data_IF_999802268783
#
_entry.id   IF_999802268783
#
_cell.length_a   1.000
_cell.length_b   1.000
_cell.length_c   1.000
_cell.angle_alpha   90.00
_cell.angle_beta   90.00
_cell.angle_gamma   90.00
#
_symmetry.space_group_name_H-M   'P 1'
#
loop_
_entity.id
_entity.type
_entity.pdbx_description
1 polymer ?
#
# COMPACT_ATOMS: atom_id res chain seq x y z
N UNK A 1 17.98 14.85 37.64
CA UNK A 1 17.62 14.42 37.15
C UNK A 1 17.72 14.01 35.40
N UNK A 2 18.81 14.89 34.81
CA UNK A 2 18.93 14.67 33.10
C UNK A 2 19.40 12.64 33.32
N UNK A 3 20.06 12.62 34.16
CA UNK A 3 20.87 10.94 33.57
C UNK A 3 19.82 9.63 33.90
N UNK A 4 18.41 9.95 34.36
CA UNK A 4 17.28 9.21 34.38
C UNK A 4 16.63 9.17 33.08
N UNK A 5 16.32 10.60 32.80
CA UNK A 5 15.84 10.87 31.27
C UNK A 5 16.69 10.44 29.96
N UNK A 6 17.81 10.27 29.82
CA UNK A 6 18.74 9.74 28.95
C UNK A 6 19.20 8.44 29.25
N UNK A 7 18.94 7.73 30.10
CA UNK A 7 18.68 6.13 30.05
C UNK A 7 17.75 5.65 29.89
N UNK A 8 16.71 6.06 29.98
CA UNK A 8 15.03 5.82 29.59
C UNK A 8 14.42 5.73 28.14
N UNK A 9 15.20 6.99 27.65
CA UNK A 9 14.99 7.53 26.05
C UNK A 9 15.78 6.37 25.33
N UNK A 10 17.35 6.32 25.65
CA UNK A 10 18.04 4.97 25.35
C UNK A 10 17.51 3.92 25.21
N UNK A 11 16.63 3.50 26.23
CA UNK A 11 16.12 2.45 25.94
C UNK A 11 14.82 1.88 25.70
N UNK A 12 14.51 3.06 25.48
CA UNK A 12 12.90 3.09 24.82
C UNK A 12 13.12 2.87 23.39
N UNK A 13 14.23 3.58 22.77
CA UNK A 13 14.69 3.90 21.29
C UNK A 13 14.94 2.29 20.86
N UNK A 14 15.79 1.99 22.16
CA UNK A 14 16.58 0.84 21.43
C UNK A 14 15.41 -0.43 21.30
N UNK A 15 14.25 -0.80 21.85
CA UNK A 15 13.31 -1.75 22.42
C UNK A 15 12.39 -1.69 21.09
N UNK A 16 11.88 -0.21 20.72
CA UNK A 16 11.44 0.19 19.65
C UNK A 16 12.34 0.06 18.51
N UNK A 17 13.20 0.19 17.98
CA UNK A 17 14.17 -0.37 17.09
C UNK A 17 14.42 -1.32 16.67
N UNK A 18 14.85 -2.36 18.00
CA UNK A 18 14.51 -3.97 18.02
C UNK A 18 12.74 -4.28 17.24
N UNK A 19 11.93 -4.15 18.18
CA UNK A 19 10.97 -4.69 17.34
C UNK A 19 10.70 -3.98 15.96
N UNK A 20 10.36 -2.71 15.55
CA UNK A 20 10.92 -3.15 14.08
C UNK A 20 11.68 -3.52 13.25
N UNK A 21 13.18 -3.91 13.75
CA UNK A 21 13.74 -4.23 13.35
C UNK A 21 13.23 -5.70 12.53
N UNK A 22 12.58 -6.73 13.92
CA UNK A 22 12.16 -7.91 13.55
C UNK A 22 11.04 -7.82 12.68
N UNK A 23 10.29 -6.81 12.54
CA UNK A 23 8.94 -6.76 12.24
C UNK A 23 9.38 -6.60 10.58
N UNK A 24 10.17 -5.20 9.89
CA UNK A 24 11.00 -5.35 8.96
C UNK A 24 11.18 -6.43 8.39
N UNK A 25 12.69 -7.21 8.82
CA UNK A 25 12.98 -8.09 8.56
C UNK A 25 11.80 -9.52 8.26
N UNK A 26 10.95 -9.38 8.89
CA UNK A 26 10.01 -10.50 8.62
C UNK A 26 8.91 -10.39 7.23
N UNK A 27 8.98 -9.01 6.96
CA UNK A 27 8.35 -8.34 6.22
C UNK A 27 9.08 -8.74 4.68
N UNK A 28 10.57 -8.40 4.81
CA UNK A 28 11.31 -8.42 3.52
C UNK A 28 11.59 -10.07 3.49
N UNK A 29 11.33 -11.28 4.50
CA UNK A 29 11.28 -12.47 4.88
C UNK A 29 10.05 -12.92 3.38
N UNK A 30 9.02 -12.13 4.34
CA UNK A 30 7.53 -12.57 3.63
C UNK A 30 7.82 -12.16 2.09
N UNK A 31 8.14 -11.14 1.68
CA UNK A 31 8.10 -10.59 -0.17
C UNK A 31 9.57 -11.74 -0.92
N UNK A 32 10.70 -12.30 0.03
CA UNK A 32 11.19 -13.44 -0.58
C UNK A 32 10.73 -14.79 -0.48
N UNK A 33 10.00 -14.97 0.08
CA UNK A 33 9.06 -16.14 0.15
C UNK A 33 7.70 -15.97 -0.99
N UNK A 34 7.13 -14.76 -1.07
CA UNK A 34 6.39 -14.61 -2.38
C UNK A 34 7.15 -14.68 -3.67
N UNK A 35 8.07 -14.51 -3.96
CA UNK A 35 9.25 -14.56 -5.25
C UNK A 35 9.73 -15.51 -5.12
N UNK A 36 9.85 -16.73 -4.15
CA UNK A 36 10.51 -17.73 -4.21
C UNK A 36 9.59 -19.35 -4.30
N UNK A 37 8.23 -18.85 -3.44
CA UNK A 37 7.63 -20.46 -3.58
C UNK A 37 6.05 -20.28 -4.08
N UNK A 38 6.35 -20.43 -5.38
CA UNK A 38 5.02 -21.05 -6.38
C UNK A 38 4.23 -21.68 -5.79
N UNK A 39 4.56 -22.39 -4.69
CA UNK A 39 3.32 -22.99 -4.34
C UNK A 39 2.62 -22.39 -3.11
N UNK A 40 3.65 -21.64 -2.57
CA UNK A 40 2.87 -20.66 -1.03
C UNK A 40 1.92 -19.77 -2.48
N UNK A 41 2.41 -19.19 -3.03
CA UNK A 41 1.84 -18.34 -3.68
C UNK A 41 0.00 -18.96 -4.20
N UNK A 42 0.33 -19.66 -4.94
CA UNK A 42 -0.40 -20.60 -5.32
C UNK A 42 -1.92 -21.18 -4.25
N UNK A 43 -1.19 -21.56 -2.83
CA UNK A 43 -2.22 -21.78 -1.78
C UNK A 43 -2.98 -20.19 -1.27
N UNK A 44 -1.72 -19.69 -0.83
CA UNK A 44 -2.66 -18.59 -0.38
C UNK A 44 -3.25 -16.74 -1.33
N UNK A 45 -2.81 -16.70 -2.12
CA UNK A 45 -2.65 -15.41 -3.10
C UNK A 45 -3.12 -16.15 -5.06
N UNK A 46 -2.98 -17.11 -5.22
CA UNK A 46 -3.75 -16.99 -6.34
C UNK A 46 -5.02 -17.25 -6.73
N UNK A 47 -6.16 -17.40 -5.94
CA UNK A 47 -6.84 -17.32 -6.10
C UNK A 47 -8.01 -15.68 -6.08
N UNK A 48 -7.06 -15.09 -5.50
CA UNK A 48 -7.54 -13.19 -5.60
C UNK A 48 -6.85 -12.24 -6.29
N UNK A 49 -5.20 -12.87 -6.57
CA UNK A 49 -3.95 -12.20 -7.29
C UNK A 49 -3.10 -13.00 -8.09
N UNK A 50 -3.34 -12.14 -9.20
CA UNK A 50 -1.68 -13.19 -10.41
C UNK A 50 -0.89 -13.39 -10.28
N UNK A 51 0.03 -14.13 -10.57
CA UNK A 51 1.29 -14.28 -10.31
C UNK A 51 2.13 -13.03 -10.68
N UNK A 52 1.85 -12.36 -11.49
CA UNK A 52 2.55 -11.35 -12.39
C UNK A 52 2.75 -10.20 -10.76
N UNK A 53 1.34 -9.23 -10.60
CA UNK A 53 0.79 -8.90 -9.13
C UNK A 53 2.03 -8.78 -7.77
N UNK A 54 2.18 -10.48 -7.69
CA UNK A 54 2.86 -11.34 -6.88
C UNK A 54 3.82 -10.98 -7.00
N UNK A 55 4.86 -10.78 -8.18
CA UNK A 55 6.07 -10.70 -8.44
C UNK A 55 6.45 -9.36 -8.42
N UNK A 56 5.49 -8.13 -8.54
CA UNK A 56 5.82 -6.81 -8.25
C UNK A 56 5.52 -5.85 -6.87
N UNK A 57 4.91 -6.80 -5.99
CA UNK A 57 4.55 -6.63 -4.70
C UNK A 57 5.51 -7.09 -3.64
N UNK A 58 6.05 -8.35 -4.19
CA UNK A 58 7.28 -9.11 -3.84
C UNK A 58 8.48 -8.51 -3.55
N UNK A 59 8.68 -7.67 -4.88
CA UNK A 59 10.18 -6.71 -5.03
C UNK A 59 9.90 -5.50 -4.14
N UNK A 60 8.66 -4.65 -4.47
CA UNK A 60 8.38 -3.73 -3.25
C UNK A 60 8.93 -3.96 -1.66
N UNK A 61 8.29 -5.10 -1.43
CA UNK A 61 8.36 -5.78 0.12
C UNK A 61 9.50 -5.90 0.42
N UNK A 62 10.33 -6.92 -0.35
CA UNK A 62 11.74 -6.91 -0.06
C UNK A 62 12.49 -5.67 0.26
N UNK A 63 12.47 -4.52 -0.98
CA UNK A 63 13.38 -3.36 -1.02
C UNK A 63 12.77 -2.21 0.24
N UNK A 64 11.84 -2.07 0.53
CA UNK A 64 11.36 -1.78 1.53
C UNK A 64 11.92 -2.22 2.89
N UNK A 65 11.22 -3.46 2.76
CA UNK A 65 11.98 -3.99 4.30
C UNK A 65 13.00 -4.24 4.33
N UNK A 66 13.42 -4.48 3.58
CA UNK A 66 15.22 -4.34 4.07
C UNK A 66 15.90 -3.13 4.24
N UNK A 67 15.87 -2.23 3.59
CA UNK A 67 15.95 -0.47 3.61
C UNK A 67 15.43 -0.06 5.03
N UNK A 68 14.29 -0.36 5.60
CA UNK A 68 13.80 -0.07 6.76
C UNK A 68 15.05 -0.63 7.82
N UNK A 69 14.84 -2.39 7.77
CA UNK A 69 15.12 -2.95 8.75
C UNK A 69 16.91 -3.10 8.89
N UNK A 70 17.62 -2.02 7.76
CA UNK A 70 18.73 -1.76 8.10
C UNK A 70 19.28 -0.21 8.90
N UNK A 71 18.27 0.61 8.88
CA UNK A 71 18.10 1.87 9.46
C UNK A 71 17.56 1.35 10.70
N UNK A 72 16.35 0.87 11.37
CA UNK A 72 16.58 0.25 12.50
C UNK A 72 17.52 -0.49 13.00
N UNK A 73 18.49 -1.72 12.29
CA UNK A 73 19.57 -2.11 12.83
C UNK A 73 20.88 -0.99 13.03
N UNK A 74 20.81 0.09 12.17
CA UNK A 74 21.66 1.28 12.94
C UNK A 74 21.27 1.81 13.95
N UNK A 75 19.89 2.15 14.27
CA UNK A 75 19.02 2.63 15.46
C UNK A 75 19.59 1.73 16.47
N UNK A 76 19.39 0.75 16.82
CA UNK A 76 19.76 -0.41 17.50
C UNK A 76 21.34 -0.22 17.85
N UNK A 77 22.40 -0.31 16.99
CA UNK A 77 23.62 -0.52 17.11
C UNK A 77 24.41 1.39 18.01
N UNK A 78 23.38 2.18 17.31
CA UNK A 78 23.80 3.22 17.74
C UNK A 78 23.30 3.45 19.61
N UNK A 79 22.37 2.94 19.85
CA UNK A 79 21.97 2.78 21.31
C UNK A 79 22.74 2.25 22.43
N UNK A 80 23.34 0.87 21.63
CA UNK A 80 23.93 -0.41 22.31
C UNK A 80 25.85 0.54 22.44
N UNK A 81 26.24 0.87 21.65
CA UNK A 81 27.30 1.26 21.50
C UNK A 81 27.62 2.22 22.72
N UNK A 82 26.78 2.97 23.52
CA UNK A 82 27.12 4.06 24.04
C UNK A 82 27.93 5.75 23.49
N UNK A 83 28.07 5.10 22.45
CA UNK A 83 28.66 6.53 21.27
C UNK A 83 27.68 7.63 21.07
N UNK A 84 27.56 8.67 22.53
CA UNK A 84 27.17 9.72 21.89
C UNK A 84 26.80 10.52 19.88
N UNK A 85 28.44 9.95 19.29
CA UNK A 85 28.44 10.84 17.90
C UNK A 85 27.30 9.96 16.93
N UNK A 86 27.41 8.80 17.51
CA UNK A 86 27.10 7.06 16.39
C UNK A 86 25.03 7.78 16.58
N UNK A 87 24.47 8.32 18.09
CA UNK A 87 23.28 8.57 18.46
C UNK A 87 22.73 9.58 18.11
N UNK A 88 23.72 11.11 17.83
CA UNK A 88 23.82 12.11 17.04
C UNK A 88 23.60 12.13 15.51
N UNK A 89 24.56 11.09 14.86
CA UNK A 89 24.15 10.65 13.53
C UNK A 89 23.14 10.28 13.27
N UNK A 90 22.39 8.95 14.21
CA UNK A 90 20.92 8.55 13.87
C UNK A 90 20.29 9.91 13.91
N UNK A 91 20.02 10.17 15.17
CA UNK A 91 19.07 11.75 15.40
C UNK A 91 18.73 12.29 14.53
N UNK A 92 20.24 12.84 13.55
CA UNK A 92 20.01 13.66 12.25
C UNK A 92 19.57 13.03 11.50
N UNK A 93 19.73 11.90 10.92
CA UNK A 93 19.33 10.99 9.97
C UNK A 93 17.12 11.13 10.05
N UNK A 94 17.23 10.70 11.61
CA UNK A 94 15.97 11.08 11.72
C UNK A 94 14.77 12.26 11.66
N UNK A 95 15.78 13.22 11.92
CA UNK A 95 15.33 14.83 11.77
C UNK A 95 15.21 15.41 10.63
N UNK A 96 16.01 14.30 9.48
CA UNK A 96 15.64 14.79 7.70
C UNK A 96 15.30 14.45 7.05
N UNK A 97 14.98 13.03 7.73
CA UNK A 97 13.63 12.00 7.57
C UNK A 97 12.11 12.75 7.31
N UNK A 98 12.22 13.38 8.76
CA UNK A 98 10.83 14.22 9.64
C UNK A 98 10.43 15.52 8.63
N UNK A 99 11.78 16.36 8.47
CA UNK A 99 11.69 17.21 7.84
C UNK A 99 11.14 17.15 6.53
N UNK A 100 11.39 16.22 5.63
CA UNK A 100 11.35 15.76 4.32
C UNK A 100 9.98 15.05 4.58
N UNK A 101 9.47 14.30 5.42
CA UNK A 101 7.98 13.98 5.39
C UNK A 101 7.13 15.25 5.83
N UNK A 102 7.65 16.31 6.45
CA UNK A 102 6.88 17.37 6.75
C UNK A 102 6.37 18.15 5.66
N UNK A 103 7.66 18.42 4.89
CA UNK A 103 7.51 18.83 3.12
C UNK A 103 6.74 18.43 2.25
N UNK A 104 6.81 17.10 2.45
CA UNK A 104 5.91 15.99 1.31
C UNK A 104 4.39 15.95 1.37
N UNK A 105 3.96 16.26 3.32
CA UNK A 105 2.35 16.76 2.96
C UNK A 105 2.21 18.09 3.19
N UNK A 106 2.96 18.60 3.43
CA UNK A 106 3.02 19.87 3.15
C UNK A 106 2.48 20.66 1.82
N UNK A 107 3.03 19.95 1.15
CA UNK A 107 2.72 20.38 -0.53
C UNK A 107 1.46 19.39 -1.10
N UNK A 108 1.25 18.21 -0.19
CA UNK A 108 0.22 17.31 -0.54
C UNK A 108 -1.48 17.73 0.18
N UNK A 109 -1.07 18.55 0.98
CA UNK A 109 -2.22 18.89 1.90
C UNK A 109 -2.68 19.99 1.06
N UNK A 110 -1.74 20.87 0.60
CA UNK A 110 -2.05 22.31 -0.15
C UNK A 110 -2.60 22.09 -1.04
N UNK A 111 -2.65 20.95 -2.39
CA UNK A 111 -3.08 20.57 -3.76
C UNK A 111 -3.61 19.20 -3.18
N UNK A 112 -4.11 19.37 -2.60
CA UNK A 112 -4.81 18.03 -1.87
C UNK A 112 -6.04 17.35 -2.83
N UNK A 113 -6.67 18.36 -3.86
CA UNK A 113 -7.07 17.97 -4.64
C UNK A 113 -6.64 17.34 -6.17
N UNK A 114 -5.50 18.07 -6.54
CA UNK A 114 -4.75 17.95 -7.20
C UNK A 114 -3.97 16.67 -7.41
N UNK A 115 -3.52 16.35 -5.89
CA UNK A 115 -3.25 14.90 -5.86
C UNK A 115 -4.20 13.79 -5.86
N UNK A 116 -5.61 14.21 -5.67
CA UNK A 116 -6.44 13.30 -5.64
C UNK A 116 -7.02 13.30 -7.17
N UNK A 117 -6.92 14.20 -7.91
CA UNK A 117 -7.55 14.12 -9.31
C UNK A 117 -6.00 13.38 -10.17
N UNK A 118 -5.03 13.25 -9.86
CA UNK A 118 -3.70 12.87 -9.96
C UNK A 118 -3.78 11.37 -10.02
N UNK A 119 -4.02 11.08 -8.63
CA UNK A 119 -4.94 9.06 -8.49
C UNK A 119 -5.57 9.06 -9.12
N UNK A 120 -6.61 9.40 -9.39
CA UNK A 120 -7.97 9.04 -10.00
C UNK A 120 -7.93 8.70 -11.48
N UNK A 121 -6.84 9.68 -12.25
CA UNK A 121 -6.43 9.88 -12.97
C UNK A 121 -5.70 8.38 -13.89
N UNK A 122 -4.81 8.38 -12.34
CA UNK A 122 -3.77 6.89 -12.69
C UNK A 122 -4.75 5.80 -12.45
N UNK A 123 -5.90 5.53 -11.48
CA UNK A 123 -6.97 4.85 -11.46
C UNK A 123 -7.88 4.46 -12.99
N UNK A 124 -8.21 5.52 -13.48
CA UNK A 124 -8.72 5.10 -14.54
C UNK A 124 -7.57 4.89 -15.70
N UNK A 125 -6.62 4.98 -15.56
CA UNK A 125 -5.86 4.71 -16.64
C UNK A 125 -5.64 3.11 -16.10
N UNK A 126 -5.51 3.11 -15.37
CA UNK A 126 -6.01 1.43 -14.77
C UNK A 126 -6.64 0.28 -15.15
N UNK A 127 -8.22 1.40 -14.86
CA UNK A 127 -9.53 1.10 -15.71
C UNK A 127 -9.20 0.53 -17.10
N UNK A 128 -8.74 1.11 -17.38
CA UNK A 128 -8.86 0.89 -19.27
C UNK A 128 -7.46 -0.19 -19.22
N UNK A 129 -6.92 -0.34 -18.80
CA UNK A 129 -6.48 -1.76 -19.05
C UNK A 129 -6.61 -3.61 -18.13
N UNK A 130 -7.86 -3.13 -17.65
CA UNK A 130 -8.87 -3.71 -16.92
C UNK A 130 -9.31 -5.22 -17.82
N UNK A 131 -9.09 -6.25 -17.41
CA UNK A 131 -9.05 -7.49 -18.27
C UNK A 131 -8.50 -7.68 -19.01
N UNK A 132 -6.72 -6.88 -19.32
CA UNK A 132 -6.06 -7.14 -20.43
C UNK A 132 -5.20 -8.71 -20.31
N UNK A 133 -4.71 -8.83 -21.29
CA UNK A 133 -3.47 -9.99 -21.73
C UNK A 133 -2.49 -9.85 -21.25
N UNK A 134 -2.07 -8.80 -21.15
CA UNK A 134 -0.26 -8.16 -20.90
C UNK A 134 0.19 -8.31 -19.41
N UNK A 135 1.31 -8.66 -19.10
CA UNK A 135 1.61 -8.65 -18.16
C UNK A 135 0.92 -7.51 -16.78
N UNK A 136 1.72 -6.15 -17.96
CA UNK A 136 0.99 -5.07 -17.09
C UNK A 136 -0.37 -4.32 -16.76
N UNK A 137 -1.48 -5.11 -17.64
CA UNK A 137 -2.98 -5.76 -17.45
C UNK A 137 -3.69 -6.40 -16.24
N UNK A 138 -3.04 -7.02 -16.51
CA UNK A 138 -3.03 -8.36 -15.12
C UNK A 138 -2.81 -7.51 -13.93
N UNK A 139 -1.92 -6.79 -13.92
CA UNK A 139 -1.29 -5.72 -12.59
C UNK A 139 -2.48 -4.92 -12.44
N UNK A 140 -3.23 -3.93 -13.26
CA UNK A 140 -4.32 -3.32 -13.41
C UNK A 140 -5.81 -4.17 -12.58
N UNK A 141 -5.74 -4.78 -13.32
CA UNK A 141 -7.29 -5.91 -12.81
C UNK A 141 -7.24 -6.42 -11.53
N UNK A 142 -6.06 -6.45 -11.32
CA UNK A 142 -6.10 -7.28 -9.02
C UNK A 142 -6.19 -6.11 -8.51
N UNK A 143 -5.28 -4.80 -8.64
CA UNK A 143 -5.56 -3.63 -8.25
C UNK A 143 -7.34 -3.21 -8.32
N UNK A 144 -7.77 -3.59 -9.15
CA UNK A 144 -9.34 -3.10 -9.36
C UNK A 144 -10.03 -3.83 -8.41
N UNK A 145 -9.74 -5.44 -8.64
CA UNK A 145 -10.33 -6.33 -7.61
C UNK A 145 -10.37 -5.90 -6.33
N UNK A 146 -9.43 -5.52 -5.94
CA UNK A 146 -9.50 -5.69 -4.26
C UNK A 146 -10.52 -3.85 -4.09
N UNK A 147 -9.61 -3.05 -4.96
CA UNK A 147 -10.02 -1.84 -5.00
C UNK A 147 -11.81 -1.37 -4.30
N UNK A 148 -12.30 -2.36 -5.44
CA UNK A 148 -14.35 -2.66 -5.46
C UNK A 148 -14.14 -3.51 -4.24
N UNK A 149 -13.78 -4.36 -3.82
CA UNK A 149 -14.13 -5.03 -2.74
C UNK A 149 -13.59 -4.84 -1.21
N UNK A 150 -12.75 -3.78 -1.10
CA UNK A 150 -12.08 -3.44 0.13
C UNK A 150 -13.21 -2.50 0.99
N UNK A 151 -13.55 -2.78 2.10
CA UNK A 151 -14.63 -1.89 2.75
C UNK A 151 -15.87 -2.10 2.74
N UNK A 152 -16.44 -1.10 2.15
CA UNK A 152 -17.61 -1.04 1.13
C UNK A 152 -17.70 -1.44 -0.84
N UNK A 153 -18.49 -2.26 -1.23
CA UNK A 153 -18.32 -2.67 -2.35
C UNK A 153 -18.81 -1.74 -3.18
N UNK A 154 -17.64 -1.52 -4.25
CA UNK A 154 -18.21 -0.48 -5.46
C UNK A 154 -17.83 -1.24 -6.72
N UNK A 155 -18.20 -0.58 -7.67
CA UNK A 155 -17.99 -0.83 -9.23
C UNK A 155 -17.23 0.39 -9.88
N UNK A 156 -16.45 -0.19 -10.56
CA UNK A 156 -15.85 1.34 -11.92
C UNK A 156 -15.29 2.47 -10.97
N UNK A 157 -15.41 3.34 -11.61
CA UNK A 157 -15.28 4.84 -11.34
C UNK A 157 -16.15 5.42 -10.91
N UNK A 158 -17.50 5.50 -11.70
CA UNK A 158 -18.21 6.04 -11.55
C UNK A 158 -19.76 5.06 -11.66
N UNK A 159 -19.24 3.76 -12.15
CA UNK A 159 -20.91 3.07 -12.06
C UNK A 159 -19.74 1.77 -12.74
N UNK A 160 -21.03 0.43 -13.24
CA UNK A 160 -20.98 -0.25 -14.34
C UNK A 160 -20.28 0.16 -15.69
N UNK A 161 -21.20 1.16 -15.86
CA UNK A 161 -21.01 1.81 -17.49
C UNK A 161 -19.81 2.22 -17.63
N UNK A 162 -18.96 2.05 -16.96
CA UNK A 162 -17.30 2.30 -17.06
C UNK A 162 -16.69 1.06 -17.99
N UNK A 163 -17.24 0.23 -17.61
CA UNK A 163 -16.54 -1.36 -18.29
C UNK A 163 -17.41 -1.20 -19.62
N UNK A 164 -18.64 -1.03 -19.92
CA UNK A 164 -19.53 -0.94 -21.13
C UNK A 164 -18.62 0.11 -22.06
N UNK A 165 -18.67 1.32 -21.33
CA UNK A 165 -18.04 2.18 -22.66
C UNK A 165 -16.81 1.62 -23.14
N UNK A 166 -15.61 0.60 -22.36
CA UNK A 166 -14.45 0.28 -22.09
C UNK A 166 -14.60 -0.87 -22.83
N UNK A 167 -15.63 -1.84 -23.46
CA UNK A 167 -15.86 -2.75 -24.10
C UNK A 167 -15.43 -4.14 -23.26
N UNK A 168 -15.62 -4.15 -22.11
CA UNK A 168 -15.07 -5.24 -21.28
C UNK A 168 -15.73 -5.79 -20.36
N UNK A 169 -15.64 -6.83 -19.87
CA UNK A 169 -16.75 -7.60 -18.99
C UNK A 169 -16.60 -7.57 -17.96
N UNK A 170 -17.88 -7.15 -17.42
CA UNK A 170 -18.25 -6.85 -16.30
C UNK A 170 -17.55 -7.70 -14.63
N UNK A 171 -17.32 -7.32 -13.62
CA UNK A 171 -17.01 -7.91 -12.67
C UNK A 171 -18.19 -8.09 -11.86
N UNK A 172 -17.66 -8.86 -11.06
CA UNK A 172 -18.63 -9.46 -10.12
C UNK A 172 -19.13 -8.55 -9.42
N UNK A 173 -18.51 -8.15 -8.52
CA UNK A 173 -18.36 -6.77 -7.75
C UNK A 173 -19.43 -5.67 -8.73
N UNK A 174 -19.89 -5.55 -9.41
CA UNK A 174 -20.86 -4.81 -9.85
C UNK A 174 -22.18 -5.12 -9.67
N UNK A 175 -22.33 -6.50 -9.42
CA UNK A 175 -23.42 -7.01 -9.07
C UNK A 175 -23.58 -7.56 -7.31
N UNK A 176 -22.76 -7.28 -7.33
CA UNK A 176 -23.01 -6.90 -5.35
C UNK A 176 -22.52 -8.51 -5.07
N UNK A 177 -21.32 -9.26 -6.07
CA UNK A 177 -21.29 -10.69 -5.67
C UNK A 177 -22.03 -11.85 -5.42
N UNK A 178 -23.09 -11.46 -5.89
CA UNK A 178 -24.51 -12.62 -5.80
C UNK A 178 -24.74 -13.24 -7.19
N UNK A 179 -24.53 -12.68 -7.85
CA UNK A 179 -24.73 -13.75 -9.49
C UNK A 179 -23.32 -14.54 -9.62
N UNK A 180 -23.59 -15.50 -10.08
CA UNK A 180 -22.70 -16.66 -10.83
C UNK A 180 -22.00 -15.63 -11.75
N UNK A 181 -22.76 -14.58 -12.54
CA UNK A 181 -22.01 -13.95 -13.71
C UNK A 181 -22.60 -12.71 -13.82
N UNK A 182 -22.22 -11.62 -14.29
CA UNK A 182 -22.37 -10.56 -13.96
C UNK A 182 -22.86 -9.73 -15.57
N UNK A 183 -24.16 -9.45 -15.86
CA UNK A 183 -24.53 -8.80 -17.35
C UNK A 183 -24.85 -7.21 -17.14
N UNK A 184 -24.80 -6.46 -18.00
CA UNK A 184 -25.72 -5.43 -17.94
C UNK A 184 -26.41 -5.04 -17.11
N UNK A 185 -27.68 -5.56 -17.30
CA UNK A 185 -29.45 -5.93 -16.60
C UNK A 185 -28.94 -5.67 -15.07
N UNK A 186 -28.50 -6.83 -14.84
CA UNK A 186 -28.28 -7.25 -13.23
C UNK A 186 -27.43 -5.95 -12.44
N UNK A 187 -26.75 -5.57 -13.39
CA UNK A 187 -25.58 -4.36 -12.66
C UNK A 187 -26.45 -2.78 -12.68
N UNK A 188 -27.53 -2.96 -13.66
CA UNK A 188 -28.45 -1.91 -13.62
C UNK A 188 -29.37 -1.82 -12.51
N UNK A 189 -29.90 -3.12 -12.30
CA UNK A 189 -30.69 -3.22 -11.15
C UNK A 189 -30.07 -3.22 -9.60
N UNK A 190 -29.15 -3.50 -9.63
CA UNK A 190 -28.54 -3.61 -8.56
C UNK A 190 -27.98 -2.33 -8.24
N UNK A 191 -27.02 -1.32 -9.18
CA UNK A 191 -26.65 0.21 -9.36
C UNK A 191 -25.89 0.17 -8.41
N UNK A 192 -24.66 -0.54 -8.19
CA UNK A 192 -23.96 -0.44 -6.58
C UNK A 192 -22.80 1.14 -7.24
N UNK A 193 -22.66 1.67 -6.31
CA UNK A 193 -22.09 2.92 -6.64
C UNK A 193 -20.65 2.85 -6.95
N UNK A 194 -20.01 4.02 -7.98
CA UNK A 194 -18.91 4.46 -8.09
C UNK A 194 -17.62 4.09 -7.24
N UNK A 195 -16.46 3.86 -7.43
CA UNK A 195 -15.45 3.85 -6.62
C UNK A 195 -15.05 5.22 -6.16
N UNK A 196 -14.78 6.32 -6.69
CA UNK A 196 -14.10 7.84 -7.01
C UNK A 196 -14.42 8.02 -6.05
N UNK A 197 -15.41 8.85 -4.84
CA UNK A 197 -15.44 8.94 -3.68
C UNK A 197 -14.48 8.16 -2.51
N UNK A 198 -14.63 7.09 -2.28
CA UNK A 198 -14.38 6.09 -1.82
C UNK A 198 -12.39 6.01 -2.32
N UNK A 199 -12.16 5.94 -2.86
CA UNK A 199 -10.91 6.57 -3.39
C UNK A 199 -10.39 7.74 -3.29
N UNK A 200 -10.91 8.67 -3.07
CA UNK A 200 -10.79 9.81 -2.31
C UNK A 200 -10.46 9.75 -0.86
N UNK A 201 -11.50 9.48 -0.73
CA UNK A 201 -11.69 9.17 0.95
C UNK A 201 -10.37 8.60 1.57
N UNK A 202 -10.07 7.23 0.89
CA UNK A 202 -8.92 6.29 1.56
C UNK A 202 -7.60 6.62 1.69
N UNK A 203 -7.46 7.81 0.42
CA UNK A 203 -5.96 8.43 -0.17
C UNK A 203 -5.62 9.45 1.13
N UNK A 204 -7.28 10.31 1.71
CA UNK A 204 -6.50 11.19 2.88
C UNK A 204 -6.67 10.67 4.20
N UNK A 205 -7.36 9.06 4.25
CA UNK A 205 -6.91 8.60 5.55
C UNK A 205 -5.53 7.51 5.46
N UNK A 206 -4.94 7.31 4.04
CA UNK A 206 -3.77 6.82 3.99
C UNK A 206 -2.58 7.80 4.83
N UNK A 207 -3.03 9.03 3.98
CA UNK A 207 -2.00 9.83 4.26
C UNK A 207 -2.19 10.32 5.67
N UNK A 208 -3.66 10.77 6.34
CA UNK A 208 -3.16 10.67 7.92
C UNK A 208 -2.56 9.84 8.68
N UNK A 209 -2.79 8.38 8.17
CA UNK A 209 -2.39 7.44 9.20
C UNK A 209 -1.21 7.26 8.89
N UNK A 210 -0.50 7.82 8.02
CA UNK A 210 1.48 7.35 7.48
C UNK A 210 2.23 8.17 8.55
N UNK A 211 1.19 9.49 9.27
CA UNK A 211 2.27 10.56 9.74
C UNK A 211 1.71 10.64 11.61
N UNK A 212 0.94 9.50 11.50
CA UNK A 212 0.06 9.06 13.06
C UNK A 212 0.62 8.36 13.73
#
# INVERSE_FOLDING_TARGET
MGCVISCGLKLILQVLNTVLCVAFLAVAVFGILLKSSKSIVQQLLSKIFDQFIIDGIAITLVVVGLGLATLCFIGCIASCCGCNILLKIYAFILIVILVVEIIAVSVVFSDSTKLASLIVKEMETLLESFNGTSKEEKMSTAVWTVAMTIGSTCCGMDGYGDFEKLNKSLPLQCCNMTAISCDSKTAQSVSVPGCRDKIGALIVIVMLLIFL
#
